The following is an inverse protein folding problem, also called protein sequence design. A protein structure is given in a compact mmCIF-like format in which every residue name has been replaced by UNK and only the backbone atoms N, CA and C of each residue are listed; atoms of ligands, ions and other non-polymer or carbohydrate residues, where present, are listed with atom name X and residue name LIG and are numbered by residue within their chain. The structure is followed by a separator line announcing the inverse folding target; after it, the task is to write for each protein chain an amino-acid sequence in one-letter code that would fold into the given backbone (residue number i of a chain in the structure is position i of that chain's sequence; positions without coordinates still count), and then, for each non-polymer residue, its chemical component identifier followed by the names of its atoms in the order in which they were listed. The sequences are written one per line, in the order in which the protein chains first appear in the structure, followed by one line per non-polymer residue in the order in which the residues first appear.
data_IF_103741501242
#
_entry.id   IF_103741501242
#
_cell.length_a   1.000
_cell.length_b   1.000
_cell.length_c   1.000
_cell.angle_alpha   90.00
_cell.angle_beta   90.00
_cell.angle_gamma   90.00
#
_symmetry.space_group_name_H-M   'P 1'
#
loop_
_entity.id
_entity.type
_entity.pdbx_description
1 polymer ?
#
# COMPACT_ATOMS: atom_id res chain seq x y z
N UNK A 1 27.53 14.40 -5.04
CA UNK A 1 26.45 14.48 -4.90
C UNK A 1 25.49 13.46 -4.12
N UNK A 2 25.51 12.74 -5.08
CA UNK A 2 24.67 11.32 -4.63
C UNK A 2 25.56 10.29 -3.71
N UNK A 3 26.96 10.60 -3.78
CA UNK A 3 27.48 9.56 -2.60
C UNK A 3 28.10 11.18 -1.46
N UNK A 4 27.79 11.81 -1.66
CA UNK A 4 27.29 12.89 -0.25
C UNK A 4 25.86 12.81 0.10
N UNK A 5 24.77 12.50 -0.52
CA UNK A 5 24.03 12.55 -0.15
C UNK A 5 23.02 10.96 0.70
N UNK A 6 24.19 9.80 0.13
CA UNK A 6 24.09 8.56 0.84
C UNK A 6 24.67 8.97 1.88
N UNK A 7 26.06 9.17 2.43
CA UNK A 7 26.24 9.50 3.56
C UNK A 7 26.03 10.25 4.56
N UNK A 8 24.89 11.57 4.11
CA UNK A 8 23.90 12.27 5.14
C UNK A 8 23.00 11.34 6.05
N UNK A 9 22.23 10.30 4.83
CA UNK A 9 21.43 9.32 5.54
C UNK A 9 22.28 8.98 6.54
N UNK A 10 23.35 8.19 6.46
CA UNK A 10 24.25 7.92 7.20
C UNK A 10 24.34 8.65 8.67
N UNK A 11 24.82 9.87 8.54
CA UNK A 11 24.89 10.66 9.69
C UNK A 11 23.65 11.52 10.28
N UNK A 12 22.28 11.46 9.90
CA UNK A 12 21.34 11.72 10.66
C UNK A 12 20.16 9.79 10.41
N UNK A 13 20.80 9.23 10.48
CA UNK A 13 20.74 7.64 10.89
C UNK A 13 19.53 7.72 12.15
N UNK A 14 20.78 7.87 13.27
CA UNK A 14 19.69 8.24 14.52
C UNK A 14 18.71 9.13 14.62
N UNK A 15 19.15 9.89 14.41
CA UNK A 15 17.77 11.13 14.17
C UNK A 15 16.59 10.45 13.96
N UNK A 16 16.94 9.80 12.65
CA UNK A 16 15.59 9.18 11.18
C UNK A 16 14.83 7.93 12.64
N UNK A 17 15.75 7.24 12.97
CA UNK A 17 14.98 5.58 13.65
C UNK A 17 14.24 6.42 15.10
N UNK A 18 14.68 7.79 15.35
CA UNK A 18 14.26 8.23 16.70
C UNK A 18 12.85 8.78 16.16
N UNK A 19 13.09 9.70 15.28
CA UNK A 19 11.45 9.69 14.80
C UNK A 19 10.52 8.77 13.86
N UNK A 20 11.29 7.82 13.56
CA UNK A 20 10.03 6.18 13.03
C UNK A 20 9.68 5.69 14.37
N UNK A 21 10.45 5.84 15.91
CA UNK A 21 9.70 5.04 17.04
C UNK A 21 8.84 5.86 17.19
N UNK A 22 9.03 6.84 17.39
CA UNK A 22 8.11 8.13 18.08
C UNK A 22 6.62 7.74 17.06
N UNK A 23 6.69 7.78 16.12
CA UNK A 23 5.29 7.29 14.81
C UNK A 23 4.55 5.99 15.31
N UNK A 24 5.63 5.21 14.78
CA UNK A 24 4.80 3.54 15.42
C UNK A 24 4.77 3.58 16.51
N UNK A 25 5.14 4.17 18.03
CA UNK A 25 4.21 3.68 18.70
C UNK A 25 2.84 4.70 19.01
N UNK A 26 2.39 4.95 18.33
CA UNK A 26 0.87 5.14 18.07
C UNK A 26 0.00 4.30 17.67
N UNK A 27 -0.35 3.77 18.22
CA UNK A 27 -1.71 2.69 18.54
C UNK A 27 -3.03 4.05 17.30
N UNK A 28 -2.76 3.78 16.33
CA UNK A 28 -3.54 3.72 14.81
C UNK A 28 -4.32 2.91 14.07
N UNK A 29 -4.95 2.00 14.73
CA UNK A 29 -5.74 1.03 14.22
C UNK A 29 -7.19 1.66 14.40
N UNK A 30 -7.40 1.70 12.92
CA UNK A 30 -9.24 2.56 13.02
C UNK A 30 -9.96 2.19 13.89
N UNK A 31 -10.41 2.84 14.14
CA UNK A 31 -11.95 2.96 14.87
C UNK A 31 -12.73 3.90 15.03
N UNK A 32 -13.90 3.92 15.71
CA UNK A 32 -15.35 4.98 15.34
C UNK A 32 -14.77 6.15 14.96
N UNK A 33 -15.88 6.85 14.08
CA UNK A 33 -15.39 8.00 13.36
C UNK A 33 -15.61 8.85 14.61
N UNK A 34 -15.29 9.87 14.35
CA UNK A 34 -15.64 11.40 15.71
C UNK A 34 -15.26 13.00 14.68
N UNK A 35 -16.01 13.75 14.96
CA UNK A 35 -15.66 14.86 14.80
C UNK A 35 -14.48 15.45 14.25
N UNK A 36 -13.98 15.79 12.97
CA UNK A 36 -12.47 16.20 12.64
C UNK A 36 -11.33 14.84 12.69
N UNK A 37 -12.31 13.81 12.91
CA UNK A 37 -11.34 12.08 13.00
C UNK A 37 -12.61 11.21 12.37
N UNK A 38 -12.11 11.07 10.52
CA UNK A 38 -12.99 10.39 10.51
C UNK A 38 -12.32 8.88 10.32
N UNK A 39 -11.35 8.41 10.59
CA UNK A 39 -10.90 6.62 10.85
C UNK A 39 -10.89 6.87 12.33
N UNK A 40 -11.01 7.53 13.80
CA UNK A 40 -10.66 7.59 15.05
C UNK A 40 -9.73 8.45 15.32
N UNK A 41 -9.21 8.21 16.23
CA UNK A 41 -8.60 8.97 17.39
C UNK A 41 -7.22 8.95 17.25
N UNK A 42 -6.86 7.44 16.95
CA UNK A 42 -5.16 7.17 17.20
C UNK A 42 -4.97 7.25 15.93
N UNK A 43 -5.86 6.93 14.76
CA UNK A 43 -4.73 7.73 13.49
C UNK A 43 -5.12 8.98 13.50
N UNK A 44 -5.80 9.63 13.42
CA UNK A 44 -5.63 10.91 13.86
C UNK A 44 -4.35 11.72 14.39
N UNK A 45 -4.35 11.07 15.57
CA UNK A 45 -3.20 10.92 16.61
C UNK A 45 -1.75 10.64 15.47
N UNK A 46 -1.75 9.69 14.99
CA UNK A 46 -0.79 9.75 14.55
C UNK A 46 -0.84 10.55 13.12
N UNK A 47 -1.69 10.91 12.36
CA UNK A 47 -1.46 12.26 11.29
C UNK A 47 -1.03 13.42 12.11
N UNK A 48 -1.57 13.99 13.09
CA UNK A 48 -1.02 15.22 13.55
C UNK A 48 -0.20 14.93 14.03
N UNK A 49 0.91 13.78 14.79
CA UNK A 49 2.20 13.94 14.65
C UNK A 49 3.69 13.66 13.95
N UNK A 50 2.66 12.68 13.02
CA UNK A 50 3.73 12.61 11.51
C UNK A 50 3.89 14.57 10.65
N UNK A 51 2.89 15.23 10.75
CA UNK A 51 2.64 16.74 10.39
C UNK A 51 3.77 17.53 11.10
N UNK A 52 3.74 17.20 12.59
CA UNK A 52 4.12 17.90 13.51
C UNK A 52 5.57 17.80 13.23
N UNK A 53 6.40 16.32 13.73
CA UNK A 53 7.63 15.74 12.97
C UNK A 53 8.09 16.50 11.70
N UNK A 54 7.38 16.47 10.32
CA UNK A 54 7.45 17.13 9.09
C UNK A 54 7.86 18.83 9.25
N UNK A 55 7.16 19.55 10.27
CA UNK A 55 7.24 20.61 10.53
C UNK A 55 8.80 20.79 11.20
N UNK A 56 8.90 20.29 12.19
CA UNK A 56 10.18 20.38 13.01
C UNK A 56 11.59 20.19 12.49
N UNK A 57 11.18 19.20 11.00
CA UNK A 57 12.42 18.91 10.21
C UNK A 57 12.19 19.97 8.94
N UNK A 58 11.21 21.05 9.18
CA UNK A 58 11.47 22.39 8.56
C UNK A 58 10.62 22.62 6.87
N UNK A 59 10.14 21.73 6.99
CA UNK A 59 9.01 21.43 5.74
C UNK A 59 7.34 22.39 5.93
N UNK A 60 7.06 22.38 4.81
CA UNK A 60 5.73 23.19 4.63
C UNK A 60 4.57 21.89 4.73
N UNK A 61 3.83 22.11 5.88
CA UNK A 61 2.73 21.20 5.93
C UNK A 61 0.95 21.20 5.81
N UNK A 62 0.63 20.60 5.08
CA UNK A 62 -0.69 20.64 5.34
C UNK A 62 -1.55 19.41 5.61
N UNK A 63 -2.65 19.96 6.29
CA UNK A 63 -3.37 18.63 6.75
C UNK A 63 -5.13 18.79 5.77
N UNK A 64 -5.46 18.16 5.32
CA UNK A 64 -6.04 18.05 3.86
C UNK A 64 -7.68 17.25 4.52
N UNK A 65 -8.31 18.02 4.93
CA UNK A 65 -9.90 17.23 6.04
C UNK A 65 -9.53 16.30 6.91
N UNK A 66 -8.49 15.86 8.05
CA UNK A 66 -8.14 15.12 8.58
C UNK A 66 -7.94 13.44 7.81
N UNK A 67 -7.58 13.65 6.26
CA UNK A 67 -7.57 12.13 5.68
C UNK A 67 -6.31 12.12 5.04
N UNK A 68 -5.49 13.25 4.37
CA UNK A 68 -4.19 13.37 4.21
C UNK A 68 -3.49 14.20 4.46
N UNK A 69 -2.66 13.89 5.06
CA UNK A 69 -0.94 14.87 5.65
C UNK A 69 -0.06 15.25 4.08
N UNK A 70 -0.14 16.32 4.33
CA UNK A 70 1.15 16.68 3.18
C UNK A 70 2.17 17.02 4.13
N UNK A 71 3.32 16.79 3.37
CA UNK A 71 4.81 17.35 3.66
C UNK A 71 5.23 17.65 2.38
N UNK A 72 5.84 19.06 1.86
CA UNK A 72 6.26 19.68 0.99
C UNK A 72 7.45 20.53 1.02
N UNK A 73 8.51 19.65 0.23
CA UNK A 73 9.49 20.27 -0.65
C UNK A 73 9.49 21.46 -1.89
N UNK A 74 9.52 22.40 -2.04
CA UNK A 74 9.20 23.18 -3.26
C UNK A 74 8.28 23.45 -3.37
N UNK A 75 7.74 24.09 -4.34
CA UNK A 75 5.95 24.95 -4.65
C UNK A 75 5.95 24.27 -6.16
N UNK A 76 4.37 24.06 -6.45
CA UNK A 76 3.82 23.76 -7.82
C UNK A 76 2.69 22.70 -7.54
N UNK A 77 2.05 21.80 -8.75
CA UNK A 77 1.00 21.54 -8.95
C UNK A 77 1.54 20.16 -9.58
N UNK A 78 2.50 20.36 -9.83
CA UNK A 78 3.13 19.40 -11.32
C UNK A 78 4.25 18.42 -10.31
N UNK A 79 3.90 17.57 -8.89
CA UNK A 79 4.75 17.37 -7.82
C UNK A 79 5.14 15.83 -8.20
N UNK A 80 6.11 15.31 -7.59
CA UNK A 80 6.24 13.79 -7.55
C UNK A 80 5.70 13.67 -5.96
N UNK A 81 4.96 13.02 -6.12
CA UNK A 81 4.51 11.89 -4.93
C UNK A 81 4.95 11.13 -4.45
N UNK A 82 5.33 10.98 -3.21
CA UNK A 82 5.19 9.76 -2.47
C UNK A 82 4.01 9.12 -1.43
N UNK A 83 3.64 8.16 -1.98
CA UNK A 83 1.84 8.14 -0.75
C UNK A 83 2.36 7.13 -0.20
N UNK A 84 2.02 7.12 1.19
CA UNK A 84 1.34 6.33 1.98
C UNK A 84 0.65 5.89 3.04
N UNK A 85 0.77 5.45 4.30
CA UNK A 85 -0.67 5.53 5.24
C UNK A 85 0.26 5.30 6.73
N UNK A 86 -0.96 5.67 7.30
CA UNK A 86 -0.04 6.03 9.08
C UNK A 86 -1.24 4.54 9.83
N UNK A 87 -2.49 4.33 9.54
CA UNK A 87 -3.11 3.14 9.78
C UNK A 87 -2.70 2.17 9.78
N UNK A 88 -3.04 1.44 10.89
CA UNK A 88 -2.53 -0.02 10.88
C UNK A 88 -3.64 -1.07 11.25
N UNK A 89 -3.60 -2.33 10.52
CA UNK A 89 -4.56 -3.53 10.90
C UNK A 89 -4.58 -3.86 12.28
N UNK A 90 -5.58 -4.11 13.03
CA UNK A 90 -5.79 -4.58 14.27
C UNK A 90 -4.45 -5.55 14.84
N UNK A 91 -3.96 -5.82 16.17
CA UNK A 91 -2.42 -6.30 16.57
C UNK A 91 -2.90 -7.58 16.66
N UNK A 92 -3.90 -8.37 17.05
CA UNK A 92 -4.12 -9.94 17.22
C UNK A 92 -3.14 -10.34 18.21
N UNK A 93 -3.05 -11.68 18.53
CA UNK A 93 -2.55 -12.24 19.92
C UNK A 93 -1.47 -12.83 19.25
N UNK A 94 -0.80 -12.71 20.11
CA UNK A 94 1.20 -13.40 20.16
C UNK A 94 1.78 -12.72 20.07
N UNK A 95 2.45 -11.28 20.49
CA UNK A 95 3.19 -10.74 20.96
C UNK A 95 3.90 -10.38 22.08
N UNK A 96 5.50 -10.68 21.41
CA UNK A 96 6.83 -11.05 22.94
C UNK A 96 6.95 -9.89 23.27
N UNK A 97 6.47 -8.58 22.79
CA UNK A 97 6.41 -7.30 23.00
C UNK A 97 5.24 -6.61 23.22
N UNK A 98 4.81 -5.34 23.97
CA UNK A 98 3.58 -4.41 23.56
C UNK A 98 3.84 -4.38 21.87
N UNK A 99 2.71 -4.32 21.29
CA UNK A 99 2.47 -3.73 19.98
C UNK A 99 3.20 -2.41 19.62
N UNK A 100 3.32 -1.77 19.96
CA UNK A 100 3.54 0.10 19.93
C UNK A 100 4.40 0.06 20.86
N UNK A 101 5.53 -0.77 21.39
CA UNK A 101 6.61 -0.79 22.08
C UNK A 101 7.77 0.03 21.15
N UNK A 102 7.80 -0.56 19.99
CA UNK A 102 8.87 -0.05 19.54
C UNK A 102 10.27 -0.35 19.67
N UNK A 103 10.27 -2.02 20.37
CA UNK A 103 10.68 -2.56 20.61
C UNK A 103 12.30 -3.15 20.15
N UNK A 104 13.82 -2.31 20.32
CA UNK A 104 15.06 -3.12 19.57
C UNK A 104 16.02 -3.59 19.72
N UNK A 105 16.14 -5.25 19.58
CA UNK A 105 17.21 -5.95 19.95
C UNK A 105 18.50 -5.64 20.01
N UNK A 106 19.23 -6.20 20.08
CA UNK A 106 20.51 -6.51 20.71
C UNK A 106 21.13 -6.52 18.80
N UNK A 107 20.68 -6.67 18.18
CA UNK A 107 21.21 -6.38 16.54
C UNK A 107 20.60 -5.58 15.90
N UNK A 108 19.83 -4.62 16.64
CA UNK A 108 18.93 -3.40 15.94
C UNK A 108 17.80 -3.93 14.99
N UNK A 109 17.28 -4.59 15.48
CA UNK A 109 15.61 -5.31 15.08
C UNK A 109 15.06 -4.80 15.74
N UNK A 110 13.94 -3.62 15.09
CA UNK A 110 13.19 -3.03 15.94
C UNK A 110 11.27 -4.20 15.44
N UNK A 111 11.07 -4.12 16.49
CA UNK A 111 9.81 -4.71 16.62
C UNK A 111 7.89 -4.00 17.14
N UNK A 112 7.59 -3.85 16.07
CA UNK A 112 6.02 -3.28 16.45
C UNK A 112 5.00 -3.07 15.58
N UNK A 113 4.03 -2.90 15.63
CA UNK A 113 2.67 -2.81 14.76
C UNK A 113 2.93 -1.69 13.78
N UNK A 114 2.62 -1.48 12.53
CA UNK A 114 3.38 -0.75 11.70
C UNK A 114 4.95 -0.31 11.34
N UNK A 115 5.60 -0.91 11.54
CA UNK A 115 7.44 -0.67 11.74
C UNK A 115 7.57 -1.17 10.17
N UNK A 116 7.09 -2.07 9.43
CA UNK A 116 6.95 -2.57 8.15
C UNK A 116 5.99 -1.91 7.43
N UNK A 117 5.03 -2.31 7.81
CA UNK A 117 3.32 -1.47 6.88
C UNK A 117 2.72 -0.73 7.94
N UNK A 118 3.11 0.66 7.64
CA UNK A 118 3.69 1.14 6.78
C UNK A 118 4.65 2.48 7.12
N UNK A 119 4.71 2.77 8.61
CA UNK A 119 4.98 3.86 9.57
C UNK A 119 6.60 3.93 9.33
N UNK A 120 7.38 2.72 8.95
CA UNK A 120 8.81 2.50 9.23
C UNK A 120 8.74 3.83 7.98
N UNK A 121 8.80 2.58 6.88
CA UNK A 121 8.96 3.32 5.20
C UNK A 121 8.61 4.47 4.96
N UNK A 122 7.61 5.40 5.76
CA UNK A 122 7.48 6.48 5.68
C UNK A 122 8.17 6.99 6.05
N UNK A 123 8.63 7.30 7.11
CA UNK A 123 9.44 8.56 7.60
C UNK A 123 11.13 7.86 7.35
N UNK A 124 10.97 6.83 6.41
CA UNK A 124 12.64 6.62 5.84
C UNK A 124 12.70 7.72 4.50
N UNK A 125 11.15 7.66 4.49
CA UNK A 125 11.28 8.83 2.52
C UNK A 125 10.99 10.31 3.82
N UNK A 126 10.43 10.32 4.61
CA UNK A 126 10.57 12.37 4.65
C UNK A 126 11.79 12.19 5.38
N UNK A 127 12.83 11.33 5.83
CA UNK A 127 14.05 11.48 6.25
C UNK A 127 14.95 11.74 5.16
N UNK A 128 14.80 10.92 4.21
CA UNK A 128 15.55 10.96 2.68
C UNK A 128 15.15 12.12 2.08
N UNK A 129 13.95 12.63 2.41
CA UNK A 129 14.08 14.60 1.98
C UNK A 129 14.17 15.38 2.38
N UNK A 130 14.36 15.32 3.95
CA UNK A 130 15.37 15.59 4.66
C UNK A 130 17.09 15.91 4.50
N UNK A 131 17.00 14.97 4.61
CA UNK A 131 18.62 14.56 4.10
C UNK A 131 19.12 15.48 3.17
N UNK A 132 18.29 15.53 1.88
CA UNK A 132 18.36 16.49 0.48
C UNK A 132 18.20 17.94 0.65
N UNK A 133 17.10 18.53 1.97
CA UNK A 133 17.03 19.78 2.10
C UNK A 133 18.25 20.28 2.70
N UNK A 134 18.56 19.51 3.54
CA UNK A 134 19.91 19.55 4.95
C UNK A 134 21.49 19.76 3.74
N UNK A 135 21.48 19.33 2.35
CA UNK A 135 22.47 19.57 1.50
C UNK A 135 22.21 20.90 0.57
N UNK A 136 20.95 21.45 0.64
CA UNK A 136 20.54 22.64 -0.32
C UNK A 136 20.23 22.03 -1.63
N UNK A 137 20.29 20.78 -1.86
CA UNK A 137 20.23 19.91 -3.14
C UNK A 137 18.46 20.78 -3.90
N UNK A 138 19.15 21.24 -5.19
CA UNK A 138 17.62 21.74 -5.65
C UNK A 138 16.93 20.83 -6.50
N UNK A 139 15.92 21.43 -6.61
CA UNK A 139 15.02 19.59 -7.36
C UNK A 139 14.70 20.73 -8.46
N UNK A 140 14.21 20.51 -9.48
CA UNK A 140 13.43 20.92 -10.85
C UNK A 140 11.69 21.26 -10.33
N UNK A 141 11.71 19.74 -10.09
CA UNK A 141 10.41 19.70 -9.33
C UNK A 141 9.66 19.54 -7.91
N UNK A 142 8.80 20.15 -7.63
CA UNK A 142 8.50 19.65 -6.15
C UNK A 142 7.94 18.41 -5.52
N UNK A 143 8.45 17.98 -4.80
CA UNK A 143 8.82 16.64 -3.92
C UNK A 143 6.96 17.46 -2.88
N UNK A 144 6.36 15.91 -2.90
CA UNK A 144 5.23 15.98 -1.72
C UNK A 144 5.35 14.84 -1.05
N UNK A 145 5.69 14.53 0.47
CA UNK A 145 5.29 12.99 1.18
C UNK A 145 3.62 13.49 1.66
N UNK A 146 3.00 12.62 1.01
CA UNK A 146 2.06 12.24 1.38
C UNK A 146 1.48 11.32 2.32
N UNK A 147 1.18 11.42 3.78
CA UNK A 147 0.66 10.34 4.81
C UNK A 147 -1.09 10.05 4.73
N UNK A 148 -1.54 9.43 3.79
CA UNK A 148 -2.36 8.80 3.95
C UNK A 148 -3.08 7.61 5.69
N UNK A 149 -4.12 8.01 5.57
CA UNK A 149 -5.00 7.25 7.01
C UNK A 149 -6.42 6.33 7.06
N UNK A 150 -6.53 5.56 5.54
CA UNK A 150 -7.12 4.52 5.43
C UNK A 150 -6.94 3.64 4.28
N UNK A 151 -5.93 3.19 4.21
CA UNK A 151 -5.49 2.22 3.00
C UNK A 151 -5.80 0.70 3.68
N UNK A 152 -5.53 0.67 5.34
CA UNK A 152 -6.14 -1.25 5.68
C UNK A 152 -7.69 -1.21 5.44
N UNK A 153 -8.23 -0.21 4.85
CA UNK A 153 -9.74 -0.42 5.15
C UNK A 153 -10.71 0.22 4.34
N UNK A 154 -9.66 0.42 3.06
CA UNK A 154 -11.22 1.00 2.07
C UNK A 154 -10.60 2.32 0.83
N UNK A 155 -9.55 3.00 1.25
CA UNK A 155 -8.62 3.68 0.58
C UNK A 155 -9.94 5.56 -0.02
N UNK A 156 -10.70 5.04 1.15
CA UNK A 156 -11.41 6.50 1.32
C UNK A 156 -11.27 8.23 1.72
N UNK A 157 -9.82 7.90 2.12
CA UNK A 157 -9.24 9.24 2.57
C UNK A 157 -8.76 9.49 0.93
N UNK A 158 -8.29 8.67 0.36
CA UNK A 158 -7.37 9.11 -1.39
C UNK A 158 -8.50 9.51 -2.24
N UNK A 159 -9.63 8.50 -1.99
CA UNK A 159 -10.76 9.11 -2.95
C UNK A 159 -11.20 10.30 -2.82
N UNK A 160 -11.24 10.89 -1.47
CA UNK A 160 -11.68 12.31 -1.09
C UNK A 160 -10.15 12.83 -1.67
N UNK A 161 -9.06 12.83 -1.09
CA UNK A 161 -8.07 13.73 -1.66
C UNK A 161 -8.07 14.23 -3.31
N UNK A 162 -8.59 13.11 -4.04
CA UNK A 162 -8.20 13.09 -5.66
C UNK A 162 -9.81 14.23 -5.75
N UNK A 163 -10.53 14.07 -5.29
CA UNK A 163 -11.99 15.05 -5.69
C UNK A 163 -11.32 16.54 -4.96
N UNK A 164 -9.99 16.84 -4.02
CA UNK A 164 -9.93 18.01 -4.08
C UNK A 164 -8.53 18.99 -3.92
N UNK A 165 -8.17 17.56 -4.93
CA UNK A 165 -6.60 18.10 -4.75
C UNK A 165 -5.93 17.07 -6.45
N UNK A 166 -5.22 17.87 -7.10
CA UNK A 166 -4.84 17.01 -8.21
C UNK A 166 -3.42 15.98 -7.92
N UNK A 167 -3.60 14.53 -8.57
CA UNK A 167 -2.44 13.76 -8.52
C UNK A 167 -0.85 14.06 -8.63
N UNK A 168 -0.32 13.40 -8.02
CA UNK A 168 1.27 13.48 -8.77
C UNK A 168 1.16 13.42 -9.83
N UNK A 169 2.46 13.56 -10.55
CA UNK A 169 3.01 13.65 -12.01
C UNK A 169 2.86 12.16 -12.35
N UNK A 170 3.90 11.95 -10.77
CA UNK A 170 4.81 10.38 -10.82
C UNK A 170 5.16 10.57 -9.71
N UNK A 171 5.23 8.98 -9.29
CA UNK A 171 5.50 9.01 -7.57
C UNK A 171 5.76 7.08 -7.40
N UNK A 172 5.89 7.24 -5.87
CA UNK A 172 5.53 5.56 -6.01
C UNK A 172 4.98 5.42 -4.18
N UNK A 173 4.61 4.32 -3.99
CA UNK A 173 4.02 3.74 -2.62
C UNK A 173 5.05 3.02 -2.02
N UNK A 174 5.92 3.08 -0.72
CA UNK A 174 6.79 2.15 -0.19
C UNK A 174 5.93 1.14 0.81
N UNK A 175 4.84 0.18 -0.02
CA UNK A 175 3.87 -0.64 0.35
C UNK A 175 3.85 -1.77 0.11
N UNK A 176 5.01 -2.10 -0.30
CA UNK A 176 5.37 -3.46 -1.29
C UNK A 176 6.80 -4.30 -0.81
N UNK A 177 7.25 -4.44 -1.64
CA UNK A 177 8.53 -5.11 -2.22
C UNK A 177 9.42 -4.39 -3.24
N UNK A 178 10.81 -4.84 -2.83
CA UNK A 178 11.33 -4.22 -4.22
C UNK A 178 11.87 -5.50 -4.98
N UNK A 179 11.91 -5.63 -6.48
CA UNK A 179 12.17 -3.98 -7.01
C UNK A 179 10.84 -3.64 -7.27
N UNK A 180 11.13 -2.86 -8.12
CA UNK A 180 10.09 -1.96 -8.31
C UNK A 180 8.64 -2.98 -8.69
N UNK A 181 7.35 -2.88 -8.60
CA UNK A 181 6.38 -3.31 -8.49
C UNK A 181 5.46 -2.42 -9.98
N UNK A 182 5.59 -3.15 -11.19
CA UNK A 182 5.14 -2.08 -12.69
C UNK A 182 3.64 -2.46 -12.59
N UNK A 183 3.24 -3.28 -11.59
CA UNK A 183 1.54 -4.10 -11.98
C UNK A 183 1.14 -4.81 -10.77
N UNK A 184 0.04 -4.68 -10.49
CA UNK A 184 -1.06 -5.12 -9.64
C UNK A 184 -2.02 -5.75 -10.23
N UNK A 185 -2.41 -6.97 -9.45
CA UNK A 185 -3.36 -7.75 -9.88
C UNK A 185 -5.18 -7.00 -9.80
N UNK A 186 -5.83 -7.22 -10.38
CA UNK A 186 -7.04 -6.51 -9.70
C UNK A 186 -7.85 -7.42 -8.88
N UNK A 187 -8.63 -6.76 -7.85
CA UNK A 187 -9.27 -7.51 -6.44
C UNK A 187 -10.64 -7.08 -6.92
N UNK A 188 -11.63 -8.24 -6.89
CA UNK A 188 -13.08 -7.95 -6.94
C UNK A 188 -13.63 -8.89 -5.83
N UNK A 189 -15.04 -8.50 -5.09
CA UNK A 189 -15.26 -9.36 -4.06
C UNK A 189 -16.65 -9.03 -4.61
N UNK A 190 -17.24 -10.68 -4.76
CA UNK A 190 -18.81 -10.65 -5.18
C UNK A 190 -19.55 -11.50 -3.99
N UNK A 191 -20.75 -11.10 -3.42
CA UNK A 191 -21.43 -11.76 -3.02
C UNK A 191 -22.80 -12.48 -3.76
N UNK A 192 -23.02 -13.66 -3.51
CA UNK A 192 -24.03 -14.61 -3.85
C UNK A 192 -25.37 -14.55 -2.67
N UNK A 193 -26.70 -13.82 -3.31
CA UNK A 193 -27.81 -13.78 -2.14
C UNK A 193 -28.71 -14.36 -2.80
N UNK A 194 -29.46 -15.16 -1.95
CA UNK A 194 -30.84 -15.25 -2.46
C UNK A 194 -31.88 -15.70 -0.77
N UNK A 195 -32.95 -15.92 -0.85
CA UNK A 195 -34.22 -15.60 -0.11
C UNK A 195 -33.71 -16.88 0.61
N UNK A 196 -34.33 -17.40 2.20
CA UNK A 196 -33.90 -18.68 2.60
C UNK A 196 -34.62 -19.85 2.02
N UNK A 197 -36.17 -19.73 1.28
CA UNK A 197 -36.82 -20.41 0.27
C UNK A 197 -36.10 -21.02 -0.38
N UNK A 198 -35.03 -20.43 -0.81
CA UNK A 198 -33.82 -21.08 -2.02
C UNK A 198 -32.87 -21.78 -1.81
N UNK A 199 -32.53 -22.30 -0.15
CA UNK A 199 -31.48 -23.10 0.23
C UNK A 199 -30.80 -23.76 -0.27
N UNK A 200 -31.65 -24.50 -1.10
CA UNK A 200 -31.06 -25.64 -2.03
C UNK A 200 -30.20 -25.09 -2.48
N UNK A 201 -30.82 -25.00 -3.62
CA UNK A 201 -29.96 -24.15 -4.79
C UNK A 201 -28.88 -23.09 -4.63
N UNK A 202 -29.11 -22.32 -3.70
CA UNK A 202 -28.01 -21.66 -3.26
C UNK A 202 -26.64 -23.25 -2.76
N UNK A 203 -27.06 -23.86 -1.76
CA UNK A 203 -26.14 -24.67 -0.90
C UNK A 203 -25.64 -25.42 -2.48
N UNK A 204 -26.08 -25.76 -2.92
CA UNK A 204 -25.72 -26.58 -4.58
C UNK A 204 -24.79 -25.55 -5.97
N UNK A 205 -25.00 -24.11 -5.39
CA UNK A 205 -23.75 -23.52 -6.24
C UNK A 205 -23.17 -23.00 -5.68
N UNK A 206 -23.18 -22.89 -4.36
CA UNK A 206 -21.99 -22.61 -3.10
C UNK A 206 -21.17 -23.61 -3.73
N UNK A 207 -21.38 -25.28 -3.30
CA UNK A 207 -20.34 -26.98 -2.89
C UNK A 207 -19.84 -26.91 -4.71
N UNK A 208 -20.84 -26.40 -5.49
CA UNK A 208 -20.53 -26.81 -6.95
C UNK A 208 -19.17 -26.05 -7.45
N UNK A 209 -19.60 -24.83 -7.45
CA UNK A 209 -18.64 -23.63 -7.99
C UNK A 209 -17.62 -23.05 -6.91
N UNK A 210 -17.89 -23.31 -5.93
CA UNK A 210 -16.99 -22.13 -5.07
C UNK A 210 -16.08 -23.12 -4.04
N UNK A 211 -16.85 -23.97 -3.35
CA UNK A 211 -16.18 -24.92 -2.24
C UNK A 211 -15.55 -26.13 -3.42
N UNK A 212 -15.77 -26.36 -3.89
CA UNK A 212 -15.41 -27.41 -4.51
C UNK A 212 -14.11 -27.17 -5.97
N UNK A 213 -13.98 -25.61 -5.75
CA UNK A 213 -13.04 -25.00 -6.80
C UNK A 213 -11.76 -25.74 -6.29
N UNK A 214 -10.30 -25.49 -7.13
CA UNK A 214 -9.04 -25.91 -6.56
C UNK A 214 -8.53 -24.56 -6.14
N UNK A 215 -9.38 -23.29 -6.03
CA UNK A 215 -8.78 -21.97 -5.95
C UNK A 215 -8.82 -20.99 -6.82
N UNK A 216 -9.16 -21.59 -8.12
CA UNK A 216 -8.71 -20.82 -9.63
C UNK A 216 -9.55 -20.41 -10.23
N UNK A 217 -11.01 -20.47 -9.75
CA UNK A 217 -11.96 -20.53 -10.44
C UNK A 217 -12.30 -21.04 -11.69
N UNK A 218 -11.99 -22.43 -11.98
CA UNK A 218 -11.71 -23.15 -12.54
C UNK A 218 -13.18 -23.69 -12.59
N UNK A 219 -13.97 -23.87 -12.10
CA UNK A 219 -15.54 -24.77 -12.16
C UNK A 219 -17.09 -23.30 -12.50
N UNK A 220 -16.13 -21.93 -12.25
CA UNK A 220 -16.94 -20.80 -12.69
C UNK A 220 -16.80 -20.66 -14.36
N UNK A 221 -15.63 -21.41 -14.71
CA UNK A 221 -15.11 -21.63 -16.10
C UNK A 221 -14.38 -19.80 -16.25
N UNK A 222 -13.82 -19.85 -14.71
CA UNK A 222 -12.96 -18.19 -14.82
C UNK A 222 -11.18 -18.59 -14.63
N UNK A 223 -10.67 -19.96 -15.12
CA UNK A 223 -9.64 -20.53 -15.18
C UNK A 223 -8.44 -19.64 -16.22
N UNK A 224 -7.76 -18.35 -15.37
CA UNK A 224 -7.08 -17.86 -16.08
C UNK A 224 -6.18 -17.42 -16.19
N UNK A 225 -5.21 -17.58 -16.81
CA UNK A 225 -3.58 -17.29 -16.46
C UNK A 225 -3.14 -16.76 -17.46
N UNK A 226 -1.81 -15.58 -17.15
CA UNK A 226 -1.45 -14.94 -18.08
C UNK A 226 0.05 -15.07 -17.58
N UNK A 227 1.18 -14.35 -18.95
CA UNK A 227 2.78 -14.77 -18.55
C UNK A 227 3.15 -13.72 -17.27
N UNK A 228 2.65 -12.70 -17.25
CA UNK A 228 2.85 -11.45 -16.32
C UNK A 228 2.43 -11.96 -14.74
N UNK A 229 1.75 -12.18 -15.00
CA UNK A 229 0.55 -12.08 -13.57
C UNK A 229 0.25 -13.78 -12.94
N UNK A 230 0.35 -14.89 -13.64
CA UNK A 230 0.13 -16.31 -13.26
C UNK A 230 -1.49 -16.54 -13.53
N UNK A 231 -1.70 -17.48 -12.53
CA UNK A 231 -3.06 -18.25 -12.71
C UNK A 231 -3.86 -17.12 -11.92
N UNK A 232 -5.26 -16.62 -12.01
CA UNK A 232 -6.09 -15.99 -11.41
C UNK A 232 -5.91 -17.20 -10.10
N UNK A 233 -6.73 -16.23 -8.89
CA UNK A 233 -7.13 -16.34 -7.88
C UNK A 233 -8.54 -16.65 -6.84
N UNK A 234 -8.82 -17.87 -6.42
CA UNK A 234 -10.26 -17.01 -5.73
C UNK A 234 -9.99 -17.64 -4.25
N UNK A 235 -10.30 -16.60 -3.63
CA UNK A 235 -10.18 -16.23 -2.08
C UNK A 235 -11.25 -15.66 -1.14
N UNK A 236 -10.76 -15.93 -0.33
CA UNK A 236 -11.85 -15.22 1.11
C UNK A 236 -13.43 -15.58 1.28
N UNK A 237 -13.27 -17.01 0.93
CA UNK A 237 -14.64 -17.74 1.02
C UNK A 237 -15.38 -17.60 2.16
N UNK A 238 -16.61 -16.86 2.77
CA UNK A 238 -17.22 -16.82 3.49
C UNK A 238 -18.94 -16.64 3.67
N UNK A 239 -19.77 -16.98 4.63
CA UNK A 239 -21.23 -17.15 5.33
C UNK A 239 -21.21 -15.57 5.30
N UNK A 240 -22.44 -14.84 4.78
CA UNK A 240 -22.33 -13.37 5.18
C UNK A 240 -23.79 -14.11 5.75
N UNK A 241 -24.40 -13.25 7.10
CA UNK A 241 -25.50 -12.93 8.02
C UNK A 241 -26.42 -11.90 7.60
N UNK A 242 -27.34 -12.21 6.74
CA UNK A 242 -28.24 -11.40 5.54
C UNK A 242 -29.33 -11.31 6.18
N UNK A 243 -30.17 -10.12 6.90
CA UNK A 243 -31.29 -10.37 7.81
C UNK A 243 -32.60 -11.15 6.89
N UNK A 244 -33.22 -12.42 6.65
CA UNK A 244 -33.89 -13.16 6.11
C UNK A 244 -33.67 -13.78 4.80
N UNK A 245 -32.06 -13.67 4.75
CA UNK A 245 -31.35 -14.12 3.27
C UNK A 245 -30.38 -14.75 3.71
N UNK A 246 -30.04 -15.59 2.65
CA UNK A 246 -28.34 -15.95 2.47
C UNK A 246 -27.62 -15.72 1.97
N UNK A 247 -26.36 -15.80 2.27
CA UNK A 247 -25.31 -14.75 1.26
C UNK A 247 -23.80 -15.35 1.56
N UNK A 248 -23.02 -15.73 0.37
CA UNK A 248 -21.98 -15.54 0.65
C UNK A 248 -21.08 -15.14 -0.64
N UNK A 249 -19.88 -14.52 0.39
CA UNK A 249 -18.66 -14.02 -0.68
C UNK A 249 -17.30 -14.55 -1.16
N UNK A 250 -17.30 -14.34 -1.73
CA UNK A 250 -15.59 -14.62 -2.30
C UNK A 250 -15.07 -13.39 -3.39
N UNK A 251 -13.88 -13.32 -3.00
CA UNK A 251 -13.10 -12.74 -4.07
C UNK A 251 -12.19 -13.32 -5.63
N UNK A 252 -11.95 -12.58 -6.12
CA UNK A 252 -10.88 -13.06 -7.04
C UNK A 252 -9.67 -11.88 -6.85
N UNK A 253 -8.41 -12.43 -7.42
CA UNK A 253 -7.12 -11.81 -7.79
C UNK A 253 -6.73 -12.36 -8.56
N UNK A 254 -7.13 -11.23 -10.29
CA UNK A 254 -7.20 -11.47 -11.65
C UNK A 254 -6.47 -10.65 -11.83
N UNK A 255 -5.72 -11.29 -13.43
CA UNK A 255 -5.04 -10.52 -14.08
C UNK A 255 -5.41 -9.50 -15.07
N UNK A 256 -4.64 -8.88 -15.58
CA UNK A 256 -4.79 -7.18 -16.30
C UNK A 256 -5.39 -7.73 -17.61
N UNK A 257 -5.35 -9.19 -18.19
CA UNK A 257 -5.70 -10.07 -19.61
C UNK A 257 -7.27 -10.10 -19.16
N UNK A 258 -7.76 -9.97 -18.31
CA UNK A 258 -9.28 -10.13 -17.78
C UNK A 258 -10.15 -8.87 -17.67
N UNK A 259 -11.07 -8.53 -17.71
CA UNK A 259 -12.02 -7.21 -17.19
C UNK A 259 -13.28 -7.98 -16.13
N UNK A 260 -13.02 -7.15 -14.68
CA UNK A 260 -14.35 -7.02 -14.16
C UNK A 260 -15.17 -7.88 -14.61
N UNK A 261 -16.01 -6.80 -15.56
CA UNK A 261 -17.32 -7.03 -16.27
C UNK A 261 -17.76 -8.46 -16.57
N UNK A 262 -16.33 -9.25 -16.99
CA UNK A 262 -16.21 -10.39 -17.79
C UNK A 262 -16.24 -11.36 -16.82
N UNK A 263 -15.84 -11.13 -15.55
CA UNK A 263 -15.91 -11.95 -14.40
C UNK A 263 -17.56 -12.17 -13.52
N UNK A 264 -17.61 -10.98 -14.08
CA UNK A 264 -19.45 -10.95 -13.53
C UNK A 264 -20.09 -11.28 -14.44
N UNK A 265 -20.28 -10.92 -15.85
CA UNK A 265 -21.00 -12.25 -16.71
C UNK A 265 -21.04 -13.73 -16.67
N UNK A 266 -19.75 -13.87 -15.97
CA UNK A 266 -19.23 -15.66 -16.19
C UNK A 266 -20.41 -16.12 -14.82
N UNK A 267 -19.82 -15.15 -13.66
CA UNK A 267 -20.57 -15.70 -12.89
C UNK A 267 -22.33 -15.93 -13.24
N UNK A 268 -22.46 -15.04 -13.32
CA UNK A 268 -23.86 -14.87 -13.66
C UNK A 268 -24.50 -15.74 -14.51
N UNK A 269 -23.95 -16.27 -15.42
CA UNK A 269 -24.00 -17.26 -16.84
C UNK A 269 -24.44 -18.88 -15.78
N UNK A 270 -23.88 -19.04 -14.80
CA UNK A 270 -23.97 -20.23 -13.69
C UNK A 270 -24.86 -20.12 -12.78
N UNK A 271 -25.58 -18.96 -12.37
CA UNK A 271 -26.78 -18.83 -11.67
C UNK A 271 -28.07 -19.65 -11.97
N UNK A 272 -28.73 -19.99 -10.85
CA UNK A 272 -29.75 -20.90 -11.61
C UNK A 272 -30.75 -19.61 -10.70
N UNK A 273 -32.30 -19.79 -10.91
CA UNK A 273 -33.12 -18.82 -10.92
C UNK A 273 -33.62 -18.60 -9.32
N UNK A 274 -33.47 -17.42 -9.02
CA UNK A 274 -33.42 -17.31 -7.48
C UNK A 274 -32.53 -16.77 -6.70
N UNK A 275 -30.88 -17.10 -7.28
CA UNK A 275 -30.17 -16.74 -7.60
C UNK A 275 -29.88 -15.00 -7.82
N UNK A 276 -29.10 -13.88 -7.11
CA UNK A 276 -28.69 -13.09 -7.08
C UNK A 276 -27.02 -12.67 -6.84
N UNK A 277 -26.38 -12.13 -7.84
CA UNK A 277 -24.56 -11.80 -7.66
C UNK A 277 -24.64 -10.13 -7.99
N UNK A 278 -24.13 -9.89 -6.61
CA UNK A 278 -23.35 -8.72 -6.89
C UNK A 278 -21.60 -8.45 -6.34
N UNK A 279 -21.63 -7.61 -7.24
CA UNK A 279 -19.92 -7.25 -7.15
C UNK A 279 -20.08 -6.09 -5.67
N UNK A 280 -19.03 -6.50 -4.84
CA UNK A 280 -19.18 -5.61 -3.45
C UNK A 280 -18.28 -4.72 -3.46
N UNK A 281 -16.95 -4.91 -4.46
CA UNK A 281 -16.08 -4.11 -4.46
C UNK A 281 -14.80 -4.38 -5.56
N UNK A 282 -14.45 -3.20 -6.16
CA UNK A 282 -13.69 -3.93 -7.57
C UNK A 282 -12.73 -2.87 -7.59
N UNK A 283 -11.02 -3.26 -7.36
CA UNK A 283 -10.18 -2.53 -7.69
C UNK A 283 -9.76 -3.04 -9.27
N UNK A 284 -9.55 -2.05 -10.50
CA UNK A 284 -9.12 -2.44 -11.39
C UNK A 284 -7.35 -3.14 -11.44
N UNK A 285 -6.62 -3.80 -12.30
CA UNK A 285 -5.15 -3.65 -12.48
C UNK A 285 -4.57 -2.59 -12.54
N UNK A 286 -3.57 -2.24 -11.93
CA UNK A 286 -2.61 -1.22 -12.26
C UNK A 286 -1.95 -1.86 -12.90
N UNK A 287 -1.23 -1.08 -14.61
CA UNK A 287 -0.47 -1.55 -14.91
C UNK A 287 0.23 -0.51 -15.50
N UNK A 288 1.95 -0.53 -15.10
CA UNK A 288 2.56 0.59 -15.75
C UNK A 288 3.97 0.04 -17.02
N UNK A 289 3.71 0.68 -18.20
CA UNK A 289 5.05 0.29 -18.65
C UNK A 289 6.31 0.50 -17.62
N UNK A 290 6.61 -1.49 -17.64
CA UNK A 290 8.07 -1.39 -17.19
C UNK A 290 9.56 -0.74 -17.47
N UNK A 291 9.39 -0.14 -19.00
CA UNK A 291 10.38 0.28 -19.68
C UNK A 291 10.15 1.90 -19.65
N UNK A 292 9.27 2.32 -19.11
CA UNK A 292 8.96 3.83 -18.99
C UNK A 292 10.03 4.94 -18.50
N UNK A 293 10.18 5.97 -18.08
CA UNK A 293 11.11 6.55 -17.35
C UNK A 293 10.79 6.35 -15.77
N UNK A 294 9.32 6.27 -15.10
CA UNK A 294 9.43 6.24 -13.57
C UNK A 294 10.09 4.68 -13.23
N UNK A 295 9.76 3.50 -13.89
CA UNK A 295 10.13 2.12 -13.42
C UNK A 295 11.31 2.04 -13.62
N UNK A 296 12.46 2.71 -14.90
CA UNK A 296 13.62 2.46 -15.15
C UNK A 296 14.42 3.51 -14.41
N UNK A 297 14.23 4.39 -14.00
CA UNK A 297 14.37 5.30 -12.75
C UNK A 297 14.66 4.64 -11.10
N UNK A 298 13.63 4.12 -11.00
CA UNK A 298 13.59 3.30 -9.60
C UNK A 298 13.96 2.14 -9.66
N UNK A 299 14.83 1.22 -11.03
CA UNK A 299 14.82 0.32 -11.08
C UNK A 299 16.07 0.37 -10.83
N UNK A 300 17.32 1.67 -11.78
CA UNK A 300 18.21 1.71 -11.95
C UNK A 300 19.01 2.59 -10.30
N UNK A 301 17.95 3.46 -9.65
CA UNK A 301 18.00 3.38 -8.16
C UNK A 301 18.61 2.09 -6.94
N UNK A 302 18.02 1.22 -7.47
CA UNK A 302 17.63 0.14 -6.51
C UNK A 302 19.20 -0.30 -6.94
N UNK A 303 18.97 -1.07 -7.84
CA UNK A 303 20.53 -1.81 -8.20
C UNK A 303 21.98 -0.70 -8.16
N UNK A 304 21.73 0.63 -8.33
CA UNK A 304 23.04 1.33 -7.58
C UNK A 304 23.23 1.16 -6.34
N UNK A 305 21.84 1.33 -5.39
CA UNK A 305 22.10 1.56 -4.20
C UNK A 305 22.44 -0.02 -3.47
N UNK A 306 22.06 -0.91 -3.92
CA UNK A 306 21.78 -2.19 -3.42
C UNK A 306 22.72 -3.37 -4.05
N UNK A 307 22.92 -3.18 -5.29
CA UNK A 307 23.78 -4.23 -6.22
C UNK A 307 22.89 -5.27 -6.26
N UNK A 308 21.78 -5.39 -6.10
CA UNK A 308 20.81 -6.41 -6.62
C UNK A 308 20.21 -6.17 -7.95
N UNK A 309 19.44 -7.13 -8.57
CA UNK A 309 18.89 -7.30 -9.24
C UNK A 309 17.64 -6.45 -8.80
N UNK A 310 17.41 -5.07 -10.34
CA UNK A 310 16.10 -4.35 -10.04
C UNK A 310 15.26 -4.64 -11.15
N UNK A 311 14.88 -5.66 -11.70
CA UNK A 311 14.07 -6.27 -12.47
C UNK A 311 13.17 -6.02 -12.29
N UNK A 312 12.14 -5.57 -13.23
CA UNK A 312 10.63 -4.70 -12.19
C UNK A 312 9.56 -5.94 -12.53
N UNK A 313 8.70 -6.46 -11.56
CA UNK A 313 8.18 -7.84 -10.76
C UNK A 313 6.75 -7.05 -10.69
N UNK A 314 6.07 -8.11 -10.23
CA UNK A 314 4.34 -8.03 -10.18
C UNK A 314 4.08 -8.26 -8.75
N UNK A 315 2.72 -8.05 -8.11
CA UNK A 315 2.58 -8.64 -7.20
C UNK A 315 0.90 -9.01 -7.54
N UNK A 316 0.34 -9.70 -6.21
CA UNK A 316 -1.00 -10.29 -6.14
C UNK A 316 -1.64 -9.23 -5.17
N UNK A 317 -0.70 -8.55 -4.15
CA UNK A 317 -1.83 -7.15 -3.12
C UNK A 317 -2.12 -5.98 -4.15
N UNK A 318 -2.58 -5.04 -3.45
CA UNK A 318 -3.27 -3.67 -3.95
C UNK A 318 -2.38 -2.89 -2.35
N UNK A 319 -2.59 -1.47 -3.07
CA UNK A 319 -1.84 -0.40 -1.95
C UNK A 319 -2.47 0.45 -2.91
N UNK A 320 -2.55 1.93 -2.59
CA UNK A 320 -2.65 3.10 -2.58
C UNK A 320 -2.50 3.26 -4.39
N UNK A 321 -1.36 2.76 -5.05
CA UNK A 321 -1.58 2.39 -6.44
C UNK A 321 -2.92 1.96 -7.06
N UNK A 322 -3.67 1.33 -6.06
CA UNK A 322 -4.94 1.34 -6.85
C UNK A 322 -5.83 2.24 -6.92
N UNK A 323 -5.55 3.41 -6.55
CA UNK A 323 -6.81 4.44 -6.52
C UNK A 323 -5.51 5.65 -6.93
N UNK A 324 -4.44 6.27 -6.49
CA UNK A 324 -3.34 7.18 -7.10
C UNK A 324 -2.77 7.08 -8.21
N UNK A 325 -3.34 7.73 -8.93
CA UNK A 325 -2.80 7.83 -10.50
C UNK A 325 -1.36 7.65 -10.44
N UNK A 326 -0.55 7.47 -11.17
CA UNK A 326 0.96 7.47 -11.99
C UNK A 326 1.63 7.39 -10.61
N UNK A 327 1.84 6.25 -9.84
CA UNK A 327 2.27 5.91 -8.82
C UNK A 327 2.73 3.89 -8.89
N UNK A 328 3.67 4.14 -8.53
CA UNK A 328 3.79 2.07 -8.59
C UNK A 328 4.54 2.27 -7.26
N UNK A 329 3.91 0.72 -6.53
CA UNK A 329 4.90 0.46 -5.83
C UNK A 329 6.26 -0.01 -5.38
N UNK A 330 7.06 0.79 -4.52
CA UNK A 330 8.50 0.44 -4.49
C UNK A 330 9.11 0.39 -2.96
N UNK A 331 9.17 -1.05 -2.87
CA UNK A 331 9.68 -1.23 -1.63
C UNK A 331 8.48 -1.56 -0.03
N UNK A 332 8.42 -1.12 1.07
CA UNK A 332 9.80 -1.52 1.87
C UNK A 332 10.94 -2.77 1.75
N UNK A 333 9.93 -3.96 1.59
CA UNK A 333 10.48 -5.46 1.81
C UNK A 333 11.56 -5.92 0.72
N UNK A 334 12.82 -6.43 1.05
CA UNK A 334 13.75 -6.72 0.29
C UNK A 334 13.52 -8.17 0.31
N UNK A 335 14.26 -8.86 -1.25
CA UNK A 335 14.55 -10.14 -1.58
C UNK A 335 14.47 -11.15 0.01
N UNK A 336 13.61 -12.04 0.14
CA UNK A 336 13.49 -12.69 1.32
C UNK A 336 12.60 -12.75 2.19
N UNK A 337 12.64 -11.39 2.31
CA UNK A 337 11.49 -10.99 3.87
C UNK A 337 9.98 -11.04 3.02
N UNK A 338 9.02 -12.09 3.71
CA UNK A 338 8.07 -12.47 3.67
C UNK A 338 6.96 -12.84 4.50
N UNK A 339 5.94 -11.98 5.40
CA UNK A 339 4.74 -12.81 6.15
C UNK A 339 5.42 -11.59 7.25
N UNK A 340 5.79 -10.76 7.23
CA UNK A 340 6.15 -9.83 8.57
C UNK A 340 4.98 -8.89 8.74
N UNK A 341 4.32 -8.41 8.16
CA UNK A 341 3.46 -7.27 8.09
C UNK A 341 2.29 -8.04 8.52
N UNK A 342 1.29 -7.69 9.31
CA UNK A 342 -0.14 -7.88 9.57
C UNK A 342 0.06 -8.88 10.24
N UNK A 343 1.00 -9.67 10.62
CA UNK A 343 1.01 -10.44 11.97
C UNK A 343 2.13 -10.08 13.02
N UNK A 344 1.56 -10.71 14.13
CA UNK A 344 2.64 -10.65 15.63
C UNK A 344 3.54 -10.90 14.89
N UNK A 345 4.49 -9.41 16.45
CA UNK A 345 6.42 -9.38 16.43
C UNK A 345 6.31 -9.39 14.26
N UNK A 346 5.40 -8.66 13.87
CA UNK A 346 6.13 -7.21 12.95
C UNK A 346 7.33 -6.26 13.20
N UNK A 347 7.89 -6.56 12.31
CA UNK A 347 9.84 -5.82 12.65
C UNK A 347 10.40 -5.64 11.35
N UNK A 348 11.28 -4.64 11.35
CA UNK A 348 12.07 -4.18 10.65
C UNK A 348 13.91 -4.01 10.94
N UNK A 349 14.48 -4.77 10.03
CA UNK A 349 15.66 -4.03 10.95
C UNK A 349 16.34 -2.53 10.64
N UNK A 350 16.90 -2.04 11.39
CA UNK A 350 17.44 -0.92 11.37
C UNK A 350 18.56 -0.57 10.41
N UNK A 351 19.12 -1.47 9.93
CA UNK A 351 19.95 -1.32 8.39
C UNK A 351 19.25 -1.22 7.52
N UNK A 352 17.94 -2.08 7.02
CA UNK A 352 17.08 -1.91 6.11
C UNK A 352 16.19 -0.53 6.34
N UNK A 353 15.98 -0.15 7.22
CA UNK A 353 14.85 1.30 6.99
C UNK A 353 16.61 2.43 6.88
N UNK A 354 17.42 2.24 6.98
CA UNK A 354 18.66 3.42 6.69
C UNK A 354 19.17 2.86 5.13
N UNK A 355 19.14 1.62 4.50
CA UNK A 355 18.90 1.25 2.98
C UNK A 355 17.64 2.07 2.54
N UNK A 356 16.43 1.73 2.93
CA UNK A 356 15.18 2.50 2.05
C UNK A 356 15.15 3.44 2.44
N UNK A 357 15.79 4.62 2.97
CA UNK A 357 15.97 6.23 3.02
C UNK A 357 17.21 6.04 2.12
N UNK A 358 17.99 5.62 1.98
CA UNK A 358 19.54 5.70 0.88
C UNK A 358 18.67 5.51 -0.43
N UNK A 359 17.96 4.60 -0.78
CA UNK A 359 16.89 4.51 -2.11
C UNK A 359 16.12 5.03 -2.56
N UNK A 360 15.52 5.79 -1.28
CA UNK A 360 14.77 6.99 -1.56
C UNK A 360 14.77 8.14 -1.86
N UNK A 361 16.05 8.44 -1.60
CA UNK A 361 16.71 9.75 -1.41
C UNK A 361 17.55 9.69 -2.63
N UNK A 362 17.79 8.91 -2.96
CA UNK A 362 18.38 8.96 -4.51
C UNK A 362 17.28 8.84 -5.89
N UNK A 363 16.14 7.99 -5.28
CA UNK A 363 15.23 8.49 -6.38
C UNK A 363 14.46 9.52 -6.42
N UNK A 364 13.85 10.33 -5.50
CA UNK A 364 13.38 11.86 -5.03
C UNK A 364 14.03 12.36 -6.20
N UNK A 365 15.32 12.59 -6.14
CA UNK A 365 16.29 13.53 -6.46
C UNK A 365 16.55 12.99 -8.71
N UNK A 366 16.91 11.83 -8.31
CA UNK A 366 16.88 11.37 -10.02
C UNK A 366 15.22 11.77 -10.91
N UNK A 367 14.41 11.20 -9.97
CA UNK A 367 12.84 11.88 -10.52
C UNK A 367 12.77 12.75 -11.07
N UNK A 368 12.70 14.23 -9.79
CA UNK A 368 12.71 15.51 -9.67
C UNK A 368 13.74 16.40 -10.50
N UNK A 369 14.61 15.98 -10.83
CA UNK A 369 15.36 16.28 -12.47
C UNK A 369 15.67 15.54 -13.20
N UNK A 370 15.27 14.70 -13.27
CA UNK A 370 14.61 14.09 -14.59
C UNK A 370 13.81 14.88 -15.73
N UNK A 371 14.05 14.49 -17.23
CA UNK A 371 13.24 14.29 -18.24
C UNK A 371 12.40 13.38 -18.54
N UNK A 372 11.19 13.81 -18.52
CA UNK A 372 10.44 12.66 -19.30
C UNK A 372 10.49 12.72 -20.86
N UNK A 373 11.37 11.64 -21.52
CA UNK A 373 11.51 11.88 -22.75
C UNK A 373 9.75 11.34 -23.60
#
# INVERSE_FOLDING_TARGET
MEEELLKKIDEISDEMISGIKRIVQIDSVQSEAKLGMPFGEGVNKALEEALKLARELGFETENVDHMVGIAKYGTGEDYIGIMWHLDVVPVGEGWNHPPFSAYEDDKGRIYSRGILDNKGPTLSCLYALYAIKKLGIQLKRPVYILFGTNEETGFEDLKHFLKVRKPPIMGWTPDCKYPVVYAERGRSTYRVSTAIENKTVFNQFINEYILSDNGFGNKLGLNIEDLEFGKMQMSNKKLVDLEGKLGFDFSFSYPASIRNDTIERTIKSKLSKGLQVECIHNYDPVYFDKNGFLCKTLKATYEKVTGMDGTPVTTTGGTYAKIMPNIVPFGPSFPGQKGIGHNPNEWMDRSDLILNAKIYALSIVRLANGEND
#
